data_IF_340143874311
#
_entry.id   IF_340143874311
#
_cell.length_a   1.000
_cell.length_b   1.000
_cell.length_c   1.000
_cell.angle_alpha   90.00
_cell.angle_beta   90.00
_cell.angle_gamma   90.00
#
_symmetry.space_group_name_H-M   'P 1'
#
loop_
_entity.id
_entity.type
_entity.pdbx_description
1 polymer ?
#
# COMPACT_ATOMS: atom_id res chain seq x y z
N UNK A 1 -18.90 -20.42 -23.51
CA UNK A 1 -20.15 -19.83 -22.94
C UNK A 1 -20.17 -20.47 -21.54
N UNK A 2 -19.43 -20.09 -20.76
CA UNK A 2 -19.28 -20.48 -19.24
C UNK A 2 -20.19 -19.28 -18.21
N UNK A 3 -21.83 -19.90 -18.12
CA UNK A 3 -21.80 -18.50 -17.24
C UNK A 3 -21.30 -18.42 -16.09
N UNK A 4 -20.80 -16.72 -15.95
CA UNK A 4 -20.33 -16.72 -14.53
C UNK A 4 -21.65 -16.45 -13.52
N UNK A 5 -21.70 -18.03 -12.82
CA UNK A 5 -22.28 -17.81 -11.43
C UNK A 5 -21.88 -17.10 -11.06
N UNK A 6 -22.73 -15.59 -9.89
CA UNK A 6 -22.06 -15.04 -9.27
C UNK A 6 -22.24 -15.61 -7.82
N UNK A 7 -20.37 -16.11 -6.93
CA UNK A 7 -20.93 -17.02 -5.93
C UNK A 7 -20.60 -16.48 -4.87
N UNK A 8 -22.24 -16.15 -4.38
CA UNK A 8 -22.90 -15.60 -3.78
C UNK A 8 -22.59 -15.43 -2.11
N UNK A 9 -21.29 -16.09 -1.57
CA UNK A 9 -21.26 -16.65 -0.48
C UNK A 9 -19.76 -15.72 -0.24
N UNK A 10 -19.25 -15.68 -1.64
CA UNK A 10 -17.99 -15.07 -1.75
C UNK A 10 -18.27 -13.89 -1.73
N UNK A 11 -19.02 -13.25 -2.71
CA UNK A 11 -19.62 -11.68 -2.54
C UNK A 11 -20.40 -11.09 -1.10
N UNK A 12 -20.88 -11.82 -0.22
CA UNK A 12 -21.29 -11.86 1.01
C UNK A 12 -20.33 -11.21 1.98
N UNK A 13 -18.82 -12.07 1.88
CA UNK A 13 -18.34 -12.41 3.20
C UNK A 13 -17.18 -10.88 2.38
N UNK A 14 -16.99 -10.46 1.22
CA UNK A 14 -16.57 -9.83 0.81
C UNK A 14 -17.07 -8.24 1.07
N UNK A 15 -18.44 -8.21 0.85
CA UNK A 15 -19.32 -6.90 0.93
C UNK A 15 -19.02 -6.63 2.78
N UNK A 16 -19.17 -8.09 3.35
CA UNK A 16 -19.20 -7.53 4.88
C UNK A 16 -17.85 -7.04 5.53
N UNK A 17 -16.99 -7.79 4.73
CA UNK A 17 -15.14 -6.96 5.07
C UNK A 17 -15.39 -5.96 4.82
N UNK A 18 -15.68 -5.54 3.13
CA UNK A 18 -15.47 -4.14 2.91
C UNK A 18 -15.82 -3.20 3.89
N UNK A 19 -17.07 -3.49 3.95
CA UNK A 19 -18.23 -2.28 4.60
C UNK A 19 -17.33 -2.43 6.04
N UNK A 20 -17.10 -3.44 6.28
CA UNK A 20 -16.70 -3.17 8.20
C UNK A 20 -15.27 -2.43 8.19
N UNK A 21 -14.26 -2.81 7.36
CA UNK A 21 -13.15 -2.11 7.05
C UNK A 21 -13.17 -0.57 6.77
N UNK A 22 -14.43 -0.17 5.78
CA UNK A 22 -14.60 0.90 5.40
C UNK A 22 -15.47 2.05 6.97
N UNK A 23 -16.28 1.46 7.33
CA UNK A 23 -16.69 1.62 8.76
C UNK A 23 -15.54 1.90 9.86
N UNK A 24 -14.89 1.30 9.79
CA UNK A 24 -13.35 1.14 11.40
C UNK A 24 -12.66 2.36 10.65
N UNK A 25 -12.38 2.47 8.98
CA UNK A 25 -11.55 3.58 8.69
C UNK A 25 -12.54 5.07 9.04
N UNK A 26 -13.54 5.13 8.93
CA UNK A 26 -14.53 6.38 8.85
C UNK A 26 -15.00 6.78 10.45
N UNK A 27 -14.59 5.48 11.36
CA UNK A 27 -14.67 5.85 13.27
C UNK A 27 -13.36 5.88 13.24
N UNK A 28 -12.73 5.23 12.65
CA UNK A 28 -11.04 5.70 12.97
C UNK A 28 -10.65 7.10 12.29
N UNK A 29 -11.12 7.74 11.67
CA UNK A 29 -10.40 9.02 11.16
C UNK A 29 -10.49 10.24 11.50
N UNK A 30 -11.52 10.11 12.74
CA UNK A 30 -12.43 10.89 13.90
C UNK A 30 -11.26 10.99 15.56
N UNK A 31 -10.43 9.91 15.41
CA UNK A 31 -10.02 9.33 16.33
C UNK A 31 -8.13 10.05 16.05
N UNK A 32 -7.76 11.19 17.35
CA UNK A 32 -6.64 12.01 17.04
C UNK A 32 -6.43 12.48 16.18
N UNK A 33 -7.92 13.23 15.99
CA UNK A 33 -8.08 14.65 15.00
C UNK A 33 -6.82 15.67 15.25
N UNK A 34 -6.03 16.44 13.83
CA UNK A 34 -4.96 17.51 14.23
C UNK A 34 -5.50 17.97 12.61
N UNK A 35 -4.57 18.83 12.46
CA UNK A 35 -4.94 19.65 10.60
C UNK A 35 -4.35 19.06 9.79
N UNK A 36 -5.15 18.62 9.07
CA UNK A 36 -4.84 18.00 7.78
C UNK A 36 -4.08 19.02 6.87
N UNK A 37 -4.21 19.92 7.27
CA UNK A 37 -3.60 21.37 6.40
C UNK A 37 -2.14 21.04 6.27
N UNK A 38 -1.85 20.00 7.47
CA UNK A 38 -0.29 20.47 7.74
C UNK A 38 0.30 19.27 6.92
N UNK A 39 1.22 19.10 6.11
CA UNK A 39 2.05 18.02 5.03
C UNK A 39 2.32 16.90 6.38
N UNK A 40 2.78 16.78 7.09
CA UNK A 40 3.98 15.84 8.54
C UNK A 40 2.15 15.32 9.18
N UNK A 41 1.57 16.13 9.24
CA UNK A 41 0.30 15.30 9.57
C UNK A 41 -0.70 14.31 8.50
N UNK A 42 -0.67 15.21 7.43
CA UNK A 42 -1.07 14.10 6.15
C UNK A 42 -0.33 12.95 5.78
N UNK A 43 0.72 13.17 5.60
CA UNK A 43 1.87 12.20 5.46
C UNK A 43 1.90 11.01 6.03
N UNK A 44 2.87 11.42 7.58
CA UNK A 44 3.17 10.73 8.95
C UNK A 44 2.03 10.40 9.99
N UNK A 45 0.80 11.22 9.77
CA UNK A 45 -0.08 10.78 11.13
C UNK A 45 0.16 11.40 12.21
N UNK A 46 1.03 12.79 11.96
CA UNK A 46 1.71 13.30 12.87
C UNK A 46 2.74 12.54 13.56
N UNK A 47 3.10 11.98 13.47
CA UNK A 47 4.25 10.86 14.03
C UNK A 47 3.45 10.42 15.72
N UNK A 48 2.44 10.16 15.84
CA UNK A 48 1.84 9.92 17.20
C UNK A 48 1.29 8.45 16.72
N UNK A 49 1.25 7.56 15.74
CA UNK A 49 1.51 6.09 16.06
C UNK A 49 2.50 5.66 16.55
N UNK A 50 2.31 5.02 17.94
CA UNK A 50 3.29 3.95 18.86
C UNK A 50 3.40 2.74 17.62
N UNK A 51 5.14 1.80 18.31
CA UNK A 51 4.84 0.93 18.01
C UNK A 51 4.10 0.21 16.98
N UNK A 52 3.50 -0.16 18.15
CA UNK A 52 2.22 -1.02 17.53
C UNK A 52 1.32 -1.04 16.23
N UNK A 53 1.46 0.06 16.37
CA UNK A 53 0.25 0.51 14.96
C UNK A 53 1.17 1.23 14.18
N UNK A 54 2.28 1.38 14.07
CA UNK A 54 3.79 1.66 12.89
C UNK A 54 4.01 -0.01 12.46
N UNK A 55 3.65 -1.12 13.76
CA UNK A 55 4.08 -2.50 12.84
C UNK A 55 2.97 -2.87 12.04
N UNK A 56 1.86 -2.76 12.50
CA UNK A 56 0.75 -3.36 11.74
C UNK A 56 0.55 -2.07 10.51
N UNK A 57 1.46 -1.17 10.43
CA UNK A 57 0.93 -0.40 8.67
C UNK A 57 1.86 -0.75 8.29
N UNK A 58 3.46 -0.75 8.92
CA UNK A 58 4.13 -1.40 8.23
C UNK A 58 3.84 -2.66 7.44
N UNK A 59 3.75 -3.79 8.18
CA UNK A 59 2.98 -4.87 7.91
C UNK A 59 2.03 -4.97 6.69
N UNK A 60 1.58 -4.32 6.72
CA UNK A 60 0.09 -3.86 5.52
C UNK A 60 0.66 -3.24 4.41
N UNK A 61 1.42 -2.67 4.40
CA UNK A 61 2.41 -1.86 3.71
C UNK A 61 3.00 -2.82 2.74
N UNK A 62 3.89 -3.55 3.43
CA UNK A 62 4.44 -4.77 2.64
C UNK A 62 3.70 -6.14 2.59
N UNK A 63 3.19 -6.19 2.88
CA UNK A 63 2.55 -7.99 2.39
C UNK A 63 0.91 -7.32 2.15
N UNK A 64 0.98 -7.21 0.98
CA UNK A 64 0.19 -6.92 0.13
C UNK A 64 -0.45 -8.54 -0.97
N UNK A 65 -1.51 -8.27 -1.53
CA UNK A 65 -2.21 -8.91 -2.03
C UNK A 65 -1.50 -10.24 -3.21
N UNK A 66 0.16 -9.19 -3.86
CA UNK A 66 1.13 -9.59 -4.15
C UNK A 66 1.78 -10.82 -3.52
N UNK A 67 1.81 -10.92 -2.19
CA UNK A 67 2.52 -11.98 -1.15
C UNK A 67 1.78 -12.94 -0.91
N UNK A 68 0.12 -12.66 -1.30
CA UNK A 68 -0.77 -13.69 -1.04
C UNK A 68 -1.32 -14.66 -2.40
N UNK A 69 -1.30 -13.76 -3.50
CA UNK A 69 -1.91 -14.21 -4.28
C UNK A 69 -0.55 -14.45 -5.45
N UNK A 70 0.66 -13.69 -5.89
CA UNK A 70 1.22 -13.86 -6.86
C UNK A 70 2.36 -14.82 -6.49
N UNK A 71 2.89 -14.65 -5.15
CA UNK A 71 3.86 -15.54 -4.74
C UNK A 71 3.72 -17.13 -4.65
N UNK A 72 2.77 -17.19 -4.03
CA UNK A 72 1.87 -18.92 -4.35
C UNK A 72 1.64 -19.20 -5.76
N UNK A 73 1.42 -18.36 -6.52
CA UNK A 73 0.81 -18.97 -8.34
C UNK A 73 2.03 -19.14 -8.80
N UNK A 74 3.31 -18.25 -8.57
CA UNK A 74 4.54 -18.44 -8.94
C UNK A 74 4.87 -19.80 -8.46
N UNK A 75 5.35 -20.18 -7.10
CA UNK A 75 5.52 -21.09 -7.09
C UNK A 75 5.08 -22.62 -7.36
N UNK A 76 3.51 -22.22 -7.62
CA UNK A 76 2.62 -23.32 -8.93
C UNK A 76 3.40 -23.75 -9.81
N UNK A 77 3.94 -22.67 -10.30
CA UNK A 77 4.27 -22.43 -11.54
C UNK A 77 5.66 -22.87 -11.71
N UNK A 78 6.42 -22.77 -11.00
CA UNK A 78 8.13 -22.66 -10.98
C UNK A 78 8.63 -23.47 -9.98
N UNK A 79 7.75 -24.25 -9.08
CA UNK A 79 8.12 -24.83 -8.43
C UNK A 79 9.41 -24.12 -7.01
N UNK A 80 10.51 -24.60 -7.11
CA UNK A 80 11.38 -24.18 -5.94
C UNK A 80 11.34 -22.75 -5.98
N UNK A 81 12.09 -22.51 -7.65
CA UNK A 81 12.61 -21.06 -8.03
C UNK A 81 11.59 -19.67 -7.41
N UNK A 82 9.96 -20.22 -7.14
CA UNK A 82 9.16 -19.60 -6.95
C UNK A 82 9.62 -19.07 -5.21
N UNK A 83 10.09 -19.97 -4.74
CA UNK A 83 10.31 -19.54 -3.03
C UNK A 83 11.68 -18.20 -2.64
N UNK A 84 12.64 -17.76 -3.77
CA UNK A 84 13.19 -16.99 -3.96
C UNK A 84 12.93 -15.68 -3.20
N UNK A 85 11.31 -15.84 -2.65
CA UNK A 85 10.88 -14.44 -2.18
C UNK A 85 11.02 -14.79 -0.84
N UNK A 86 11.60 -16.10 -0.14
CA UNK A 86 11.98 -16.44 1.60
C UNK A 86 13.19 -15.55 1.53
N UNK A 87 14.27 -16.16 0.82
CA UNK A 87 15.53 -15.78 1.22
C UNK A 87 15.86 -14.59 0.66
N UNK A 88 15.32 -13.64 0.05
CA UNK A 88 15.69 -12.35 0.13
C UNK A 88 14.90 -11.45 1.00
N UNK A 89 13.91 -11.94 1.52
CA UNK A 89 13.42 -11.14 2.59
C UNK A 89 13.63 -11.21 3.64
N UNK A 90 14.50 -12.20 3.95
CA UNK A 90 15.50 -12.94 5.50
C UNK A 90 16.39 -12.20 5.28
N UNK A 91 16.74 -11.70 4.38
CA UNK A 91 18.34 -10.90 4.14
C UNK A 91 18.12 -9.20 4.34
N UNK A 92 17.06 -9.02 3.59
CA UNK A 92 16.57 -7.64 3.32
C UNK A 92 15.99 -6.87 4.78
N UNK A 93 16.02 -7.75 5.97
CA UNK A 93 14.87 -7.38 7.33
C UNK A 93 15.90 -6.54 7.83
N UNK A 94 17.01 -7.60 8.39
CA UNK A 94 17.78 -7.16 8.95
C UNK A 94 18.80 -5.46 8.73
N UNK A 95 19.11 -5.48 6.91
CA UNK A 95 19.71 -4.75 6.50
C UNK A 95 18.73 -3.66 6.65
N UNK A 96 17.60 -3.63 6.86
CA UNK A 96 16.10 -2.42 7.04
C UNK A 96 16.52 -1.83 8.76
N UNK A 97 16.34 -2.94 9.32
CA UNK A 97 16.45 -2.37 10.80
C UNK A 97 17.63 -1.87 11.29
N UNK A 98 18.83 -2.10 10.67
CA UNK A 98 20.03 -1.42 11.05
C UNK A 98 19.69 0.19 10.41
N UNK A 99 19.81 0.34 9.10
CA UNK A 99 19.34 1.18 8.64
C UNK A 99 18.19 2.20 8.92
N UNK A 100 16.96 1.59 9.44
CA UNK A 100 16.04 2.54 9.13
C UNK A 100 16.08 3.38 10.75
N UNK A 101 16.70 2.81 11.73
CA UNK A 101 16.71 3.51 13.15
C UNK A 101 17.06 5.18 12.74
N UNK A 102 18.41 4.72 12.09
CA UNK A 102 19.36 6.11 12.13
C UNK A 102 18.52 7.04 10.91
N UNK A 103 18.12 6.51 10.21
CA UNK A 103 17.44 7.11 8.75
C UNK A 103 16.32 8.10 9.87
N UNK A 104 15.68 7.59 10.67
CA UNK A 104 14.57 8.13 11.41
C UNK A 104 14.85 8.90 12.06
N UNK A 105 15.59 8.88 13.01
CA UNK A 105 16.16 9.88 13.90
C UNK A 105 16.76 10.64 13.12
N UNK A 106 17.60 10.81 11.68
CA UNK A 106 18.04 12.21 11.43
C UNK A 106 16.77 13.13 10.51
N UNK A 107 15.67 12.16 9.90
CA UNK A 107 14.67 12.43 9.63
C UNK A 107 13.51 13.02 10.24
N UNK A 108 13.59 12.73 11.65
CA UNK A 108 12.67 13.69 13.15
C UNK A 108 13.65 14.44 13.43
N UNK A 109 14.81 14.34 13.62
CA UNK A 109 15.76 15.93 14.02
C UNK A 109 15.54 17.32 13.06
N UNK A 110 15.69 16.81 11.84
CA UNK A 110 15.62 17.76 10.90
C UNK A 110 13.76 18.39 10.24
N UNK A 111 12.74 17.17 10.56
CA UNK A 111 11.81 17.72 10.28
C UNK A 111 11.64 17.24 8.91
N UNK A 112 11.96 15.82 7.94
CA UNK A 112 12.33 15.83 6.74
C UNK A 112 10.72 14.67 6.48
N UNK A 113 10.06 15.18 5.54
CA UNK A 113 8.80 14.47 5.18
C UNK A 113 9.03 13.18 4.42
N UNK A 114 9.59 13.36 3.66
CA UNK A 114 9.98 13.07 2.35
C UNK A 114 11.90 12.36 2.39
N UNK A 115 12.03 11.22 1.31
CA UNK A 115 13.19 10.81 0.98
C UNK A 115 14.20 11.83 0.46
N UNK A 116 13.48 12.87 -1.06
CA UNK A 116 13.68 13.54 -1.54
C UNK A 116 14.72 14.83 -0.12
N UNK A 117 13.78 15.56 0.94
CA UNK A 117 13.76 16.50 1.54
C UNK A 117 14.90 16.09 2.63
N UNK A 118 15.37 14.57 2.29
CA UNK A 118 16.60 13.91 3.70
C UNK A 118 17.49 14.26 2.58
N UNK A 119 17.69 13.58 1.03
CA UNK A 119 18.91 13.91 0.33
C UNK A 119 18.71 15.58 0.44
N UNK A 120 18.07 16.30 -0.03
CA UNK A 120 18.40 17.95 -0.30
C UNK A 120 19.05 17.97 0.97
N UNK A 121 18.54 17.87 2.40
CA UNK A 121 18.76 18.51 3.54
C UNK A 121 20.49 17.57 4.19
N UNK A 122 21.06 16.50 3.18
CA UNK A 122 22.10 15.78 3.26
C UNK A 122 23.15 16.28 2.52
N UNK A 123 22.73 16.92 1.42
CA UNK A 123 23.88 17.01 0.32
C UNK A 123 23.76 17.94 0.06
N UNK A 124 22.63 19.28 0.36
CA UNK A 124 22.50 20.42 -0.53
C UNK A 124 22.25 20.71 -1.85
N UNK A 125 21.74 19.27 -2.28
CA UNK A 125 22.07 19.40 -3.86
C UNK A 125 20.53 19.14 -4.50
N UNK A 126 19.81 20.11 -5.19
CA UNK A 126 18.52 20.60 -5.77
C UNK A 126 18.39 19.61 -6.71
N UNK A 127 19.64 19.07 -7.67
CA UNK A 127 18.92 18.44 -8.77
C UNK A 127 19.38 16.66 -8.41
N UNK A 128 19.60 16.69 -7.30
CA UNK A 128 19.98 15.27 -6.70
C UNK A 128 18.51 15.04 -5.55
N UNK A 129 18.19 15.49 -5.37
CA UNK A 129 16.59 15.45 -4.09
C UNK A 129 15.37 15.50 -5.83
N UNK A 130 15.43 16.17 -6.61
CA UNK A 130 14.69 16.54 -7.42
C UNK A 130 14.93 15.15 -8.41
N UNK A 131 16.33 14.31 -8.79
CA UNK A 131 16.38 12.76 -9.59
C UNK A 131 15.63 11.78 -8.49
N UNK A 132 16.02 12.07 -6.96
CA UNK A 132 15.45 11.12 -6.46
C UNK A 132 14.05 11.43 -5.76
N UNK A 133 13.32 11.85 -5.63
CA UNK A 133 11.88 12.14 -5.78
C UNK A 133 11.83 12.18 -7.23
N UNK A 134 11.87 12.06 -8.50
CA UNK A 134 11.23 11.69 -9.88
C UNK A 134 11.03 9.72 -9.53
N UNK A 135 12.74 9.07 -9.32
CA UNK A 135 12.90 7.64 -9.27
C UNK A 135 11.93 7.51 -8.39
N UNK A 136 11.17 8.18 -7.21
CA UNK A 136 10.70 7.38 -6.26
C UNK A 136 9.43 7.14 -6.74
N UNK A 137 9.20 8.50 -7.69
CA UNK A 137 7.37 8.55 -7.76
C UNK A 137 7.45 7.33 -9.47
N UNK A 138 8.06 7.31 -10.02
CA UNK A 138 8.57 6.17 -11.04
C UNK A 138 8.21 4.99 -10.64
N UNK A 139 9.06 4.59 -9.58
CA UNK A 139 9.10 3.33 -8.97
C UNK A 139 8.06 2.73 -8.07
N UNK A 140 7.12 4.09 -7.55
CA UNK A 140 5.78 3.34 -7.02
C UNK A 140 4.58 3.35 -7.85
N UNK A 141 4.70 3.51 -8.88
CA UNK A 141 3.72 3.22 -10.44
C UNK A 141 3.86 1.99 -10.93
N UNK A 142 4.44 1.18 -11.57
CA UNK A 142 4.50 -0.02 -11.16
C UNK A 142 3.83 -1.04 -10.13
N UNK A 143 3.98 -0.82 -8.79
CA UNK A 143 3.59 -1.09 -7.30
C UNK A 143 2.38 -1.00 -7.56
N UNK A 144 1.49 0.08 -7.69
CA UNK A 144 0.46 0.61 -7.82
C UNK A 144 -0.53 -0.36 -8.74
N UNK A 145 0.45 -0.29 -10.25
CA UNK A 145 -0.35 -1.32 -11.44
C UNK A 145 -0.80 -2.65 -10.64
N UNK A 146 0.63 -3.83 -9.65
CA UNK A 146 0.52 -4.42 -9.64
C UNK A 146 -0.80 -5.07 -8.20
N UNK A 147 -1.07 -3.71 -7.62
CA UNK A 147 -1.82 -3.93 -6.38
C UNK A 147 -3.49 -4.12 -7.14
N UNK A 148 -3.50 -2.97 -8.02
CA UNK A 148 -4.82 -3.08 -8.66
C UNK A 148 -5.02 -4.53 -9.74
N UNK A 149 -4.00 -4.99 -10.29
CA UNK A 149 -4.36 -6.06 -11.05
C UNK A 149 -4.28 -7.60 -9.48
N UNK A 150 -3.72 -7.35 -8.43
CA UNK A 150 -4.37 -8.40 -7.36
C UNK A 150 -5.85 -8.04 -6.85
N UNK A 151 -6.17 -6.97 -7.08
CA UNK A 151 -7.77 -6.43 -7.03
C UNK A 151 -8.47 -7.24 -8.38
N UNK A 152 -8.42 -6.85 -9.63
CA UNK A 152 -9.00 -7.51 -10.29
C UNK A 152 -8.75 -9.20 -10.19
N UNK A 153 -7.64 -9.59 -9.88
CA UNK A 153 -7.76 -11.04 -9.80
C UNK A 153 -8.91 -11.28 -8.62
N UNK A 154 -9.10 -10.80 -7.40
CA UNK A 154 -9.95 -11.17 -6.66
C UNK A 154 -11.17 -11.24 -7.02
N UNK A 155 -11.99 -9.89 -7.77
CA UNK A 155 -12.85 -9.70 -8.66
C UNK A 155 -13.93 -10.46 -9.03
N UNK A 156 -12.61 -11.35 -10.62
CA UNK A 156 -12.65 -12.22 -11.54
C UNK A 156 -13.13 -13.44 -9.94
N UNK A 157 -12.50 -13.96 -9.46
CA UNK A 157 -12.60 -14.97 -8.41
C UNK A 157 -14.68 -14.59 -8.32
N UNK A 158 -14.87 -13.80 -7.98
CA UNK A 158 -16.18 -13.61 -7.47
C UNK A 158 -17.14 -13.54 -8.05
N UNK A 159 -17.24 -13.58 -10.25
CA UNK A 159 -17.87 -14.46 -10.72
C UNK A 159 -18.24 -13.21 -11.27
N UNK A 160 -17.75 -11.46 -10.53
CA UNK A 160 -18.12 -10.40 -10.76
C UNK A 160 -17.12 -10.04 -12.03
N UNK A 161 -15.94 -10.79 -12.52
CA UNK A 161 -14.96 -10.22 -13.96
C UNK A 161 -15.99 -10.31 -15.14
N UNK A 162 -15.93 -9.77 -15.85
CA UNK A 162 -16.33 -9.72 -17.44
C UNK A 162 -14.95 -8.79 -17.69
N UNK A 163 -15.51 -9.44 -19.56
CA UNK A 163 -14.91 -8.80 -21.28
C UNK A 163 -15.30 -7.14 -21.00
N UNK A 164 -14.28 -6.08 -21.22
CA UNK A 164 -14.48 -4.53 -21.55
C UNK A 164 -14.71 -3.52 -20.33
N UNK A 165 -15.30 -2.60 -21.13
CA UNK A 165 -15.07 -1.31 -19.68
C UNK A 165 -15.86 -1.66 -18.31
N UNK A 166 -17.18 -2.39 -19.11
CA UNK A 166 -18.34 -2.83 -17.68
C UNK A 166 -17.92 -4.04 -16.53
N UNK A 167 -16.75 -4.76 -16.99
CA UNK A 167 -16.26 -5.59 -16.06
C UNK A 167 -14.73 -4.85 -15.43
N UNK A 168 -14.42 -3.85 -15.80
CA UNK A 168 -13.72 -3.02 -15.35
C UNK A 168 -14.17 -1.72 -13.76
N UNK A 169 -15.66 -2.09 -14.53
CA UNK A 169 -15.92 -0.75 -14.00
C UNK A 169 -16.27 -1.17 -11.96
N UNK A 170 -16.04 -2.23 -11.60
CA UNK A 170 -15.87 -2.36 -9.99
C UNK A 170 -14.65 -1.70 -9.37
N UNK A 171 -13.63 -2.44 -10.82
CA UNK A 171 -12.46 -1.80 -10.08
C UNK A 171 -11.74 -0.17 -10.03
N UNK A 172 -12.47 -0.26 -11.29
CA UNK A 172 -12.26 1.68 -10.93
C UNK A 172 -12.98 2.62 -9.67
N UNK A 173 -14.62 1.78 -9.71
CA UNK A 173 -15.58 2.58 -8.54
C UNK A 173 -14.59 2.36 -7.60
N UNK A 174 -13.72 0.85 -6.92
CA UNK A 174 -12.87 0.56 -5.82
C UNK A 174 -11.50 1.99 -5.88
N UNK A 175 -11.06 1.71 -7.15
CA UNK A 175 -9.83 2.75 -7.09
C UNK A 175 -10.56 4.32 -6.68
N UNK A 176 -11.47 4.93 -7.36
CA UNK A 176 -11.52 6.13 -6.96
C UNK A 176 -11.92 5.90 -5.56
N UNK A 177 -12.95 5.36 -5.28
CA UNK A 177 -13.24 5.62 -3.75
C UNK A 177 -12.21 5.48 -2.95
N UNK A 178 -11.00 4.31 -2.75
CA UNK A 178 -9.77 4.49 -2.33
C UNK A 178 -8.65 5.82 -2.06
N UNK A 179 -8.98 6.52 -3.61
CA UNK A 179 -8.01 7.58 -4.02
C UNK A 179 -8.70 8.80 -3.37
N UNK A 180 -9.55 8.88 -3.58
CA UNK A 180 -10.52 10.21 -2.78
C UNK A 180 -10.10 9.62 -1.17
N UNK A 181 -10.49 8.79 -0.75
CA UNK A 181 -10.22 8.45 0.87
C UNK A 181 -9.04 9.04 0.93
N UNK A 182 -8.03 8.47 0.19
CA UNK A 182 -6.56 8.52 0.78
C UNK A 182 -6.02 9.92 0.25
N UNK A 183 -7.03 10.85 -0.39
CA UNK A 183 -6.44 12.14 -0.69
C UNK A 183 -7.47 12.98 0.50
N UNK A 184 -8.37 12.43 0.77
CA UNK A 184 -9.21 13.48 1.95
C UNK A 184 -8.65 12.80 2.96
N UNK A 185 -8.11 11.55 3.80
CA UNK A 185 -7.86 10.98 5.13
C UNK A 185 -6.40 11.26 5.29
N UNK A 186 -5.72 11.00 4.25
CA UNK A 186 -3.86 10.79 4.79
C UNK A 186 -3.68 9.45 5.40
N UNK A 187 -2.55 9.55 6.29
CA UNK A 187 -2.20 8.43 7.15
C UNK A 187 -3.10 8.24 7.84
N UNK A 188 -4.29 8.22 8.01
CA UNK A 188 -5.08 8.22 8.81
C UNK A 188 -6.82 7.07 8.84
#
# INVERSE_FOLDING_TARGET
MSGHEIHWLALSVFIFFFALVTIMGFVGSRWKSGDLSQLHEWGLGGRRFGTVITWFLIGGDFYTAYTIIAVPALVFAMGAYGFFALPYTIVVYPIVFLLMPRLWSVCHKHNYVTTADFVQGRYSHRWLALAVALTGILATMPYIALQLVGMQVVIEQMGLGGEGIVGDLPLIIAFFILALYTYSSGLR
#
